data_IF_260146442235
#
_entry.id   IF_260146442235
#
_cell.length_a   1.000
_cell.length_b   1.000
_cell.length_c   1.000
_cell.angle_alpha   90.00
_cell.angle_beta   90.00
_cell.angle_gamma   90.00
#
_symmetry.space_group_name_H-M   'P 1'
#
loop_
_entity.id
_entity.type
_entity.pdbx_description
1 polymer ?
#
# COMPACT_ATOMS: atom_id res chain seq x y z
N UNK A 1 27.76 19.26 27.93
CA UNK A 1 26.42 18.88 27.59
C UNK A 1 25.78 19.74 26.54
N UNK A 2 24.91 18.92 25.31
CA UNK A 2 24.55 20.02 24.24
C UNK A 2 23.41 19.45 24.58
N UNK A 3 22.26 20.68 24.68
CA UNK A 3 20.87 20.74 24.97
C UNK A 3 20.62 20.83 23.35
N UNK A 4 19.92 19.51 23.02
CA UNK A 4 19.13 19.60 21.59
C UNK A 4 17.94 20.26 21.70
N UNK A 5 17.60 21.52 21.52
CA UNK A 5 16.09 22.37 21.55
C UNK A 5 15.57 21.48 20.56
N UNK A 6 14.36 20.84 21.40
CA UNK A 6 13.37 20.59 20.11
C UNK A 6 12.75 21.91 19.46
N UNK A 7 12.68 21.72 18.12
CA UNK A 7 12.35 22.67 17.20
C UNK A 7 10.87 23.50 17.90
N UNK A 8 10.62 24.70 17.83
CA UNK A 8 9.41 25.79 18.05
C UNK A 8 7.98 25.03 17.51
N UNK A 9 7.06 24.91 18.06
CA UNK A 9 5.56 23.98 17.69
C UNK A 9 5.47 25.03 16.53
N UNK A 10 5.79 26.41 16.22
CA UNK A 10 5.51 26.89 14.62
C UNK A 10 6.42 26.37 13.46
N UNK A 11 7.29 26.18 13.72
CA UNK A 11 8.39 25.40 12.87
C UNK A 11 7.76 23.78 12.33
N UNK A 12 7.28 23.00 13.58
CA UNK A 12 6.53 21.92 13.55
C UNK A 12 5.54 21.87 12.72
N UNK A 13 4.65 22.74 12.82
CA UNK A 13 3.11 22.68 12.27
C UNK A 13 3.44 23.29 10.66
N UNK A 14 4.59 24.13 10.38
CA UNK A 14 4.98 24.51 8.89
C UNK A 14 5.50 23.37 7.98
N UNK A 15 6.58 22.59 8.64
CA UNK A 15 6.88 21.16 8.63
C UNK A 15 5.94 20.27 8.06
N UNK A 16 5.05 19.94 8.89
CA UNK A 16 4.05 19.10 8.70
C UNK A 16 2.92 19.43 7.31
N UNK A 17 2.70 21.05 7.36
CA UNK A 17 2.07 21.25 6.30
C UNK A 17 2.27 21.36 4.98
N UNK A 18 3.85 21.94 4.73
CA UNK A 18 4.56 21.34 3.43
C UNK A 18 4.87 20.14 3.39
N UNK A 19 5.08 18.76 4.27
CA UNK A 19 4.97 17.66 4.45
C UNK A 19 3.58 16.97 3.39
N UNK A 20 2.31 17.12 4.02
CA UNK A 20 1.25 16.35 3.42
C UNK A 20 1.43 17.57 2.11
N UNK A 21 1.13 18.89 1.74
CA UNK A 21 1.02 19.74 0.88
C UNK A 21 2.18 18.64 -0.43
N UNK A 22 3.43 18.56 -0.09
CA UNK A 22 3.95 17.37 -0.99
C UNK A 22 3.24 16.09 -1.40
N UNK A 23 3.16 15.23 -0.15
CA UNK A 23 2.65 13.93 -0.71
C UNK A 23 0.91 14.30 -1.70
N UNK A 24 0.31 15.46 -1.19
CA UNK A 24 -0.78 15.55 -1.69
C UNK A 24 -0.56 15.61 -3.63
N UNK A 25 0.66 16.67 -3.84
CA UNK A 25 1.03 17.06 -5.39
C UNK A 25 1.66 16.06 -6.01
N UNK A 26 2.14 15.01 -4.82
CA UNK A 26 2.90 13.37 -5.68
C UNK A 26 2.35 12.61 -6.27
N UNK A 27 0.70 12.40 -5.19
CA UNK A 27 -0.20 11.91 -6.75
C UNK A 27 -0.89 12.16 -7.34
N UNK A 28 -0.96 13.59 -7.24
CA UNK A 28 -1.94 14.26 -8.31
C UNK A 28 -1.30 14.38 -9.47
N UNK A 29 0.13 14.26 -9.68
CA UNK A 29 1.12 14.87 -10.56
C UNK A 29 1.37 13.74 -10.79
N UNK A 30 1.73 13.12 -10.81
CA UNK A 30 2.10 11.42 -11.26
C UNK A 30 0.45 10.33 -11.88
N UNK A 31 -0.26 10.72 -11.10
CA UNK A 31 -2.12 10.62 -11.69
C UNK A 31 -2.30 11.40 -12.91
N UNK A 32 -2.08 12.55 -13.27
CA UNK A 32 -2.32 13.14 -14.24
C UNK A 32 -1.28 13.57 -15.55
N UNK A 33 0.07 12.41 -15.16
CA UNK A 33 1.21 12.63 -16.22
C UNK A 33 1.03 11.36 -17.46
N UNK A 34 1.21 11.62 -18.40
CA UNK A 34 1.69 9.85 -19.34
C UNK A 34 2.92 9.80 -19.48
N UNK A 35 4.00 10.74 -18.66
CA UNK A 35 5.33 10.35 -18.76
C UNK A 35 5.78 9.65 -17.34
N UNK A 36 7.16 9.39 -17.54
CA UNK A 36 7.11 8.36 -16.10
C UNK A 36 8.25 9.07 -16.00
N UNK A 37 8.53 10.24 -16.26
CA UNK A 37 9.61 11.27 -15.72
C UNK A 37 8.91 11.96 -15.03
N UNK A 38 8.28 12.16 -13.93
CA UNK A 38 7.93 13.50 -12.96
C UNK A 38 9.11 13.44 -12.07
N UNK A 39 9.76 15.22 -12.03
CA UNK A 39 10.74 15.26 -11.50
C UNK A 39 10.23 15.83 -10.43
N UNK A 40 11.02 15.45 -8.34
CA UNK A 40 10.93 15.77 -7.36
C UNK A 40 10.79 17.69 -7.74
N UNK A 41 11.52 18.25 -8.29
CA UNK A 41 11.06 19.72 -8.73
C UNK A 41 9.64 20.20 -8.82
N UNK A 42 9.04 19.59 -10.05
CA UNK A 42 7.91 19.44 -10.51
C UNK A 42 6.91 19.37 -9.38
N UNK A 43 7.25 18.26 -8.26
CA UNK A 43 6.11 18.38 -7.59
C UNK A 43 5.95 19.48 -6.58
N UNK A 44 7.69 19.79 -6.49
CA UNK A 44 7.77 21.02 -4.94
C UNK A 44 6.95 21.99 -6.11
N UNK A 45 6.89 22.44 -6.88
CA UNK A 45 6.49 23.95 -7.56
C UNK A 45 4.50 23.01 -7.55
N UNK A 46 4.55 22.50 -7.77
CA UNK A 46 2.62 21.68 -7.62
C UNK A 46 2.35 21.90 -6.45
N UNK A 47 3.34 21.74 -5.20
CA UNK A 47 3.00 21.86 -3.76
C UNK A 47 3.12 23.43 -3.52
N UNK A 48 3.47 23.99 -4.03
CA UNK A 48 4.03 25.81 -3.80
C UNK A 48 4.90 25.82 -2.68
N UNK A 49 5.65 24.67 -2.90
CA UNK A 49 7.05 24.85 -2.04
C UNK A 49 7.96 24.73 -2.72
N UNK A 50 9.20 25.26 -2.10
CA UNK A 50 10.51 25.59 -2.82
C UNK A 50 11.49 24.07 -2.84
N UNK A 51 12.11 23.66 -4.09
CA UNK A 51 12.82 22.18 -4.03
C UNK A 51 14.12 22.11 -3.26
N UNK A 52 14.45 23.23 -2.58
CA UNK A 52 15.07 22.64 -1.26
C UNK A 52 14.48 22.56 -0.47
N UNK A 53 13.16 22.69 -0.12
CA UNK A 53 12.64 22.19 1.09
C UNK A 53 11.65 20.61 0.73
N UNK A 54 11.55 20.37 -0.57
CA UNK A 54 11.33 18.94 -1.26
C UNK A 54 12.32 18.27 -0.68
N UNK A 55 13.85 18.19 -0.90
CA UNK A 55 14.93 17.90 -1.36
C UNK A 55 14.78 17.44 0.34
N UNK A 56 15.06 18.69 0.93
CA UNK A 56 15.18 18.39 2.47
C UNK A 56 14.05 17.58 3.28
N UNK A 57 12.99 17.65 3.08
CA UNK A 57 12.13 16.66 3.62
C UNK A 57 12.09 14.99 2.92
N UNK A 58 12.48 14.80 2.28
CA UNK A 58 12.21 13.40 1.23
C UNK A 58 13.36 12.69 0.60
N UNK A 59 14.89 13.44 0.62
CA UNK A 59 15.53 13.14 0.16
C UNK A 59 15.48 13.31 -1.56
N UNK A 60 14.55 12.00 -1.96
CA UNK A 60 14.31 12.55 -3.68
C UNK A 60 12.81 12.05 -3.90
N UNK A 61 12.97 11.67 -5.18
CA UNK A 61 11.19 11.80 -5.67
C UNK A 61 11.16 10.47 -5.59
N UNK A 62 11.37 9.41 -5.17
CA UNK A 62 11.27 7.42 -4.75
C UNK A 62 10.60 7.65 -3.58
N UNK A 63 11.41 8.23 -2.78
CA UNK A 63 11.19 8.17 -1.07
C UNK A 63 9.82 8.99 -0.95
N UNK A 64 10.00 10.40 -1.96
CA UNK A 64 8.40 11.12 -1.72
C UNK A 64 7.25 9.60 -2.05
N UNK A 65 7.33 9.00 -3.13
CA UNK A 65 6.48 8.45 -3.99
C UNK A 65 6.06 7.08 -2.95
N UNK A 66 7.25 6.78 -2.75
CA UNK A 66 6.98 5.77 -1.62
C UNK A 66 5.75 6.74 -0.32
N UNK A 67 6.26 7.16 0.28
CA UNK A 67 5.75 8.29 1.48
C UNK A 67 3.71 8.62 1.21
N UNK A 68 3.94 8.68 -0.17
CA UNK A 68 2.69 9.21 -0.66
C UNK A 68 1.79 8.04 -0.69
N UNK A 69 2.41 6.88 -1.60
CA UNK A 69 1.76 5.55 -1.31
C UNK A 69 1.04 4.93 -0.18
N UNK A 70 2.15 4.65 0.87
CA UNK A 70 1.56 4.41 2.21
C UNK A 70 0.23 5.42 2.70
N UNK A 71 0.79 6.96 2.87
CA UNK A 71 -0.24 7.53 3.30
C UNK A 71 -1.66 7.49 2.34
N UNK A 72 -1.68 7.26 1.17
CA UNK A 72 -2.95 7.05 0.32
C UNK A 72 -3.32 5.97 1.05
N UNK A 73 -2.83 4.87 1.29
CA UNK A 73 -3.03 3.67 1.14
C UNK A 73 -3.69 3.71 3.34
N UNK A 74 -3.17 4.24 3.76
CA UNK A 74 -3.61 4.59 5.06
C UNK A 74 -4.89 5.61 5.39
N UNK A 75 -4.89 6.53 4.20
CA UNK A 75 -6.17 7.37 4.33
C UNK A 75 -7.43 6.62 3.19
N UNK A 76 -7.18 5.81 2.67
CA UNK A 76 -8.13 5.28 1.65
C UNK A 76 -8.32 3.97 1.67
N UNK A 77 -7.60 3.30 1.63
CA UNK A 77 -7.75 1.46 1.99
C UNK A 77 -7.94 1.18 3.51
N UNK A 78 -7.43 1.54 4.04
CA UNK A 78 -7.20 1.22 5.50
C UNK A 78 -9.27 1.26 5.96
N UNK A 79 -9.44 2.53 6.52
CA UNK A 79 -10.78 2.78 6.84
C UNK A 79 -11.84 2.25 5.52
N UNK A 80 -11.82 1.84 5.14
CA UNK A 80 -12.36 0.57 3.93
C UNK A 80 -12.73 -0.61 4.23
N UNK A 81 -11.22 -1.06 4.15
CA UNK A 81 -11.08 -2.61 4.50
C UNK A 81 -11.32 -2.74 5.90
N UNK A 82 -11.23 -2.45 6.98
CA UNK A 82 -11.43 -2.55 8.36
C UNK A 82 -12.69 -3.08 8.67
N UNK A 83 -13.67 -2.32 8.72
CA UNK A 83 -14.86 -2.84 8.65
C UNK A 83 -16.08 -4.13 7.66
N UNK A 84 -15.08 -4.46 6.50
CA UNK A 84 -15.39 -5.24 6.01
C UNK A 84 -15.37 -6.58 6.33
N UNK A 85 -15.92 -7.71 6.35
CA UNK A 85 -15.45 -8.91 6.28
C UNK A 85 -14.58 -9.28 5.56
N UNK A 86 -13.95 -10.23 6.21
CA UNK A 86 -12.72 -11.25 5.34
C UNK A 86 -13.12 -11.93 3.95
N UNK A 87 -12.11 -12.23 3.29
CA UNK A 87 -13.18 -12.51 1.54
C UNK A 87 -13.15 -11.66 0.80
N UNK A 88 -13.93 -11.95 -0.24
CA UNK A 88 -14.23 -11.26 -1.53
C UNK A 88 -14.29 -10.00 -1.51
N UNK A 89 -15.82 -9.02 -0.43
CA UNK A 89 -16.00 -7.84 -0.16
C UNK A 89 -14.54 -7.14 0.23
N UNK A 90 -13.79 -7.45 1.06
CA UNK A 90 -12.36 -6.47 1.71
C UNK A 90 -11.56 -6.73 0.48
N UNK A 91 -11.52 -7.86 -0.49
CA UNK A 91 -10.22 -7.69 -1.32
C UNK A 91 -10.79 -6.88 -2.43
N UNK A 92 -11.91 -6.86 -3.02
CA UNK A 92 -12.32 -6.06 -4.11
C UNK A 92 -12.57 -4.39 -3.45
N UNK A 93 -12.60 -3.93 -2.27
CA UNK A 93 -12.72 -2.65 -1.87
C UNK A 93 -10.83 -2.24 -2.23
N UNK A 94 -10.10 -3.08 -1.59
CA UNK A 94 -8.45 -2.58 -1.94
C UNK A 94 -8.40 -2.72 -3.30
N UNK A 95 -9.14 -3.75 -3.93
CA UNK A 95 -8.47 -3.71 -5.59
C UNK A 95 -9.05 -2.51 -6.76
N UNK A 96 -10.34 -2.31 -6.01
CA UNK A 96 -10.74 -0.78 -6.66
C UNK A 96 -9.83 0.54 -6.52
N UNK A 97 -9.52 0.40 -5.34
CA UNK A 97 -8.37 1.71 -5.21
C UNK A 97 -7.61 1.58 -5.81
N UNK A 98 -6.27 0.55 -6.11
CA UNK A 98 -5.60 0.52 -6.79
C UNK A 98 -5.91 0.43 -8.39
N UNK A 99 -6.93 -0.10 -8.90
CA UNK A 99 -7.31 0.34 -10.44
C UNK A 99 -7.70 1.69 -10.31
N UNK A 100 -8.68 2.55 -9.66
CA UNK A 100 -8.63 3.84 -9.38
C UNK A 100 -7.61 4.56 -9.80
N UNK A 101 -6.42 4.48 -8.67
CA UNK A 101 -4.96 4.88 -8.40
C UNK A 101 -3.68 4.14 -9.64
N UNK A 102 -4.24 3.56 -10.67
CA UNK A 102 -3.34 2.71 -11.37
C UNK A 102 -2.09 3.58 -11.88
N UNK A 103 -2.57 4.59 -12.31
CA UNK A 103 -1.30 5.25 -12.72
C UNK A 103 -0.20 5.66 -12.15
N UNK A 104 -0.73 5.84 -10.46
CA UNK A 104 0.27 6.56 -9.38
C UNK A 104 0.86 5.05 -8.91
N UNK A 105 0.40 4.09 -8.42
CA UNK A 105 0.64 2.54 -7.98
C UNK A 105 1.64 2.21 -8.78
N UNK A 106 1.34 2.20 -10.32
CA UNK A 106 2.71 1.81 -11.31
C UNK A 106 3.52 2.48 -11.29
N UNK A 107 3.74 3.82 -10.98
CA UNK A 107 4.85 4.72 -10.87
C UNK A 107 5.79 4.32 -9.87
N UNK A 108 5.32 4.34 -8.42
CA UNK A 108 5.69 3.32 -7.81
C UNK A 108 6.62 2.57 -7.81
N UNK A 109 5.73 1.51 -8.13
CA UNK A 109 5.64 -0.59 -8.62
C UNK A 109 7.12 -0.18 -9.02
N UNK A 110 7.18 0.40 -10.14
CA UNK A 110 8.38 0.45 -10.88
C UNK A 110 9.56 1.05 -10.82
N UNK A 111 9.38 1.97 -9.95
CA UNK A 111 10.89 2.74 -9.19
C UNK A 111 11.34 2.10 -8.67
N UNK A 112 12.60 2.84 -8.47
CA UNK A 112 14.13 1.87 -7.73
C UNK A 112 13.59 1.45 -6.63
N UNK A 113 12.52 2.18 -5.62
CA UNK A 113 12.30 2.03 -4.06
C UNK A 113 11.22 0.62 -4.37
N UNK A 114 10.62 0.58 -5.43
CA UNK A 114 9.27 -1.31 -4.97
C UNK A 114 9.43 -1.93 -4.32
N UNK A 115 11.12 -2.57 -3.59
CA UNK A 115 10.92 -3.12 -2.83
C UNK A 115 10.91 -2.65 -1.12
N UNK A 116 11.20 -1.72 -1.12
CA UNK A 116 10.91 -0.86 0.40
C UNK A 116 8.95 -0.62 -0.12
N UNK A 117 8.66 -0.28 -1.02
CA UNK A 117 7.02 -0.30 -0.52
C UNK A 117 6.39 -1.97 -0.21
N UNK A 118 6.95 -2.85 -0.88
CA UNK A 118 6.55 -4.13 -0.70
C UNK A 118 6.95 -4.62 1.06
N UNK A 119 8.12 -3.86 1.29
CA UNK A 119 8.14 -3.90 3.00
C UNK A 119 7.49 -3.43 3.86
N UNK A 120 7.22 -2.00 3.66
CA UNK A 120 6.23 -1.13 4.34
C UNK A 120 4.80 -1.43 3.99
N UNK A 121 4.39 -2.42 3.19
CA UNK A 121 2.73 -2.74 3.00
C UNK A 121 3.03 -3.91 4.05
N UNK A 122 4.08 -5.24 4.03
CA UNK A 122 4.15 -6.41 4.74
C UNK A 122 3.59 -5.94 6.14
N UNK A 123 4.47 -4.70 6.50
CA UNK A 123 4.23 -4.56 7.36
C UNK A 123 3.06 -3.92 8.15
N UNK A 124 2.31 -3.53 7.20
CA UNK A 124 0.85 -3.20 7.97
C UNK A 124 -0.05 -4.30 7.78
N UNK A 125 0.52 -5.27 6.59
CA UNK A 125 -0.51 -6.46 6.68
C UNK A 125 -0.38 -7.62 7.17
N UNK A 126 0.74 -8.06 7.81
CA UNK A 126 1.64 -9.14 8.04
C UNK A 126 0.75 -9.22 9.90
N UNK A 127 0.95 -8.26 10.56
CA UNK A 127 0.49 -8.62 12.27
C UNK A 127 -0.98 -9.17 12.00
N UNK A 128 -2.11 -8.68 10.74
CA UNK A 128 -3.40 -9.23 10.91
C UNK A 128 -3.53 -11.00 9.88
N UNK A 129 -2.63 -10.96 9.28
CA UNK A 129 -2.41 -11.66 8.57
C UNK A 129 -2.17 -13.34 9.67
N UNK A 130 -1.27 -13.01 10.52
CA UNK A 130 -0.93 -14.11 11.34
C UNK A 130 -1.98 -14.13 12.36
N UNK A 131 -2.28 -13.18 13.08
CA UNK A 131 -4.12 -13.27 13.78
C UNK A 131 -4.81 -14.07 12.92
N UNK A 132 -5.07 -14.06 11.72
CA UNK A 132 -6.14 -14.55 11.01
C UNK A 132 -5.72 -16.19 10.80
N UNK A 133 -4.26 -16.22 10.42
CA UNK A 133 -3.69 -17.49 10.72
C UNK A 133 -4.09 -18.29 12.16
N UNK A 134 -3.70 -17.74 12.97
CA UNK A 134 -3.93 -18.34 14.48
C UNK A 134 -5.33 -18.50 14.87
N UNK A 135 -6.35 -17.52 14.60
CA UNK A 135 -7.81 -17.87 13.66
C UNK A 135 -8.39 -18.91 13.71
N UNK A 136 -8.11 -19.27 12.60
CA UNK A 136 -8.39 -20.33 11.52
C UNK A 136 -7.89 -21.83 12.25
N UNK A 137 -6.60 -21.74 12.71
CA UNK A 137 -5.52 -23.10 12.37
C UNK A 137 -5.63 -23.40 13.92
N UNK A 138 -6.03 -22.82 14.88
CA UNK A 138 -5.86 -22.79 16.59
C UNK A 138 -4.81 -22.18 16.77
N UNK A 139 -4.13 -22.31 18.09
CA UNK A 139 -2.61 -21.96 18.85
C UNK A 139 -1.75 -23.00 18.40
N UNK A 140 -2.14 -24.17 18.07
CA UNK A 140 -1.05 -24.86 17.67
C UNK A 140 0.15 -24.98 16.82
N UNK A 141 -0.39 -24.56 15.83
CA UNK A 141 1.00 -24.22 15.03
C UNK A 141 1.96 -23.43 15.18
N UNK A 142 3.08 -24.01 14.98
CA UNK A 142 4.68 -23.48 15.08
C UNK A 142 4.25 -21.85 14.83
N UNK A 143 4.72 -21.28 16.02
CA UNK A 143 4.96 -19.68 15.65
C UNK A 143 5.74 -19.29 14.62
N UNK A 144 6.98 -19.72 14.08
CA UNK A 144 7.92 -19.61 12.97
C UNK A 144 7.18 -20.01 11.76
N UNK A 145 6.21 -21.20 11.79
CA UNK A 145 5.80 -21.54 10.43
C UNK A 145 4.29 -20.64 10.14
N UNK A 146 4.08 -20.14 11.36
CA UNK A 146 2.78 -19.07 10.77
C UNK A 146 3.56 -17.75 10.30
N UNK A 147 4.29 -16.98 10.48
CA UNK A 147 5.30 -16.09 10.45
C UNK A 147 5.45 -16.11 9.07
N UNK A 148 5.83 -17.82 8.70
CA UNK A 148 6.93 -17.72 7.21
C UNK A 148 5.38 -18.00 6.11
N UNK A 149 4.11 -18.14 6.54
CA UNK A 149 3.40 -18.64 5.65
C UNK A 149 2.80 -16.86 5.84
N UNK A 150 2.33 -16.43 6.76
CA UNK A 150 1.96 -14.80 6.74
C UNK A 150 2.82 -13.94 5.90
N UNK A 151 3.75 -14.10 5.36
CA UNK A 151 5.32 -13.85 4.58
C UNK A 151 4.94 -14.92 2.94
N UNK A 152 4.70 -15.35 3.17
CA UNK A 152 4.25 -16.29 1.69
C UNK A 152 3.18 -15.84 1.19
N UNK A 153 2.18 -15.75 2.09
CA UNK A 153 0.60 -15.45 1.09
C UNK A 153 0.98 -14.11 0.68
N UNK A 154 1.44 -13.29 1.39
CA UNK A 154 0.92 -11.64 1.47
C UNK A 154 2.38 -11.05 0.07
N UNK A 155 3.33 -11.98 0.31
CA UNK A 155 4.56 -12.02 -0.85
C UNK A 155 3.72 -12.32 -2.17
N UNK A 156 3.15 -13.45 -2.33
CA UNK A 156 2.15 -14.06 -3.47
C UNK A 156 1.31 -13.04 -3.83
N UNK A 157 0.54 -12.24 -2.80
CA UNK A 157 -0.66 -11.11 -3.48
C UNK A 157 0.11 -10.17 -4.10
N UNK A 158 1.57 -9.69 -3.39
CA UNK A 158 1.73 -8.18 -3.64
C UNK A 158 2.22 -8.52 -5.13
N UNK A 159 2.55 -9.96 -5.47
CA UNK A 159 3.43 -9.84 -6.65
C UNK A 159 2.78 -9.78 -7.71
N UNK A 160 0.90 -10.57 -7.26
CA UNK A 160 0.15 -10.74 -8.28
C UNK A 160 -0.49 -9.17 -8.41
N UNK A 161 -0.81 -8.51 -7.66
CA UNK A 161 -1.43 -7.06 -7.36
C UNK A 161 0.03 -6.44 -8.60
N UNK A 162 1.12 -6.73 -8.58
CA UNK A 162 2.36 -5.57 -8.95
C UNK A 162 2.05 -6.01 -10.39
N UNK A 163 1.99 -7.14 -10.88
CA UNK A 163 1.87 -7.34 -12.13
C UNK A 163 0.36 -6.93 -13.02
N UNK A 164 -0.45 -7.20 -11.82
CA UNK A 164 -1.84 -7.05 -12.63
C UNK A 164 -2.06 -5.03 -12.68
N UNK A 165 -1.43 -4.50 -11.86
CA UNK A 165 -1.15 -2.98 -11.93
C UNK A 165 -0.26 -2.72 -13.53
N UNK A 166 0.83 -3.72 -13.59
CA UNK A 166 1.98 -3.07 -14.90
C UNK A 166 1.48 -3.21 -16.12
N UNK A 167 1.02 -4.68 -15.99
CA UNK A 167 1.26 -5.63 -17.16
C UNK A 167 -0.65 -6.12 -17.39
N UNK A 168 -1.34 -5.68 -16.57
CA UNK A 168 -3.48 -6.28 -17.00
C UNK A 168 -3.81 -4.82 -18.04
N UNK A 169 -5.20 -5.46 -18.83
CA UNK A 169 -5.45 -4.67 -19.67
C UNK A 169 -5.65 -3.39 -19.17
N UNK A 170 -6.38 -2.42 -20.28
CA UNK A 170 -7.12 -1.04 -19.86
C UNK A 170 -8.29 -1.05 -20.53
N UNK A 171 -9.64 -0.79 -19.21
CA UNK A 171 -9.31 -0.59 -17.76
C UNK A 171 -9.45 -2.03 -17.22
N UNK A 172 -8.76 -1.76 -16.25
CA UNK A 172 -8.72 -3.06 -15.38
C UNK A 172 -10.25 -3.67 -14.78
N UNK A 173 -9.85 -4.81 -14.57
CA UNK A 173 -10.89 -5.42 -14.26
C UNK A 173 -10.61 -5.83 -12.41
N UNK A 174 -11.41 -5.28 -12.00
CA UNK A 174 -11.35 -5.66 -10.07
C UNK A 174 -11.99 -6.95 -9.75
N UNK A 175 -12.95 -7.24 -10.20
CA UNK A 175 -13.83 -8.39 -9.93
C UNK A 175 -13.44 -9.83 -10.23
N UNK A 176 -12.99 -9.63 -11.55
CA UNK A 176 -11.99 -10.77 -11.80
C UNK A 176 -11.04 -10.90 -11.42
N UNK A 177 -10.01 -10.27 -11.15
CA UNK A 177 -8.59 -10.32 -10.39
C UNK A 177 -8.73 -10.65 -9.23
N UNK A 178 -9.60 -10.02 -8.32
CA UNK A 178 -9.92 -10.62 -7.34
C UNK A 178 -11.00 -12.08 -7.42
N UNK A 179 -11.82 -12.51 -7.95
CA UNK A 179 -11.96 -13.77 -8.11
C UNK A 179 -10.45 -14.82 -8.18
N UNK A 180 -9.81 -14.37 -9.33
CA UNK A 180 -8.63 -15.38 -9.85
C UNK A 180 -7.52 -15.13 -8.34
N UNK A 181 -7.27 -14.35 -7.58
CA UNK A 181 -6.23 -14.33 -6.47
C UNK A 181 -7.05 -14.68 -5.26
N UNK A 182 -8.22 -14.76 -4.71
CA UNK A 182 -8.92 -15.38 -4.18
C UNK A 182 -8.96 -17.12 -3.98
N UNK A 183 -9.09 -17.87 -5.23
CA UNK A 183 -8.81 -18.97 -5.75
C UNK A 183 -7.89 -19.45 -5.13
N UNK A 184 -6.50 -18.63 -6.02
CA UNK A 184 -5.12 -19.39 -5.60
C UNK A 184 -4.73 -19.12 -3.76
N UNK A 185 -5.41 -17.98 -2.77
CA UNK A 185 -5.30 -18.15 -1.62
C UNK A 185 -6.42 -19.52 -1.16
N UNK A 186 -7.84 -19.30 -1.40
CA UNK A 186 -8.19 -20.69 -0.87
C UNK A 186 -7.91 -22.04 -1.01
N UNK A 187 -6.95 -22.21 -2.79
CA UNK A 187 -6.20 -23.21 -2.79
C UNK A 187 -5.30 -23.68 -1.53
N UNK A 188 -5.01 -23.05 -0.89
CA UNK A 188 -3.25 -23.00 -0.02
C UNK A 188 -4.12 -23.16 1.09
N UNK A 189 -5.20 -23.14 1.31
CA UNK A 189 -5.81 -23.24 2.75
C UNK A 189 -6.95 -24.52 2.50
N UNK A 190 -7.06 -25.49 3.67
CA UNK A 190 -8.09 -26.62 3.22
C UNK A 190 -9.22 -26.80 3.40
N UNK A 191 -9.63 -27.52 2.16
CA UNK A 191 -11.29 -27.24 1.60
C UNK A 191 -12.44 -27.08 3.02
N UNK A 192 -12.13 -28.00 4.49
CA UNK A 192 -13.45 -27.77 5.24
C UNK A 192 -13.45 -26.52 6.11
N UNK A 193 -12.78 -25.23 5.78
CA UNK A 193 -12.77 -23.79 6.05
C UNK A 193 -13.50 -22.82 5.16
N UNK A 194 -13.29 -22.91 4.03
CA UNK A 194 -13.73 -22.10 3.20
C UNK A 194 -15.63 -21.74 3.52
N UNK A 195 -16.21 -22.60 3.61
CA UNK A 195 -17.77 -22.21 4.19
C UNK A 195 -17.80 -21.58 5.08
N UNK A 196 -16.89 -21.20 5.91
CA UNK A 196 -16.66 -19.88 7.14
C UNK A 196 -16.54 -18.61 6.70
N UNK A 197 -15.83 -18.22 5.73
CA UNK A 197 -15.86 -16.79 4.83
C UNK A 197 -16.32 -16.47 3.84
N UNK A 198 -17.09 -17.47 3.11
CA UNK A 198 -18.53 -16.92 1.85
C UNK A 198 -19.81 -16.65 2.78
N UNK A 199 -20.07 -16.88 4.45
CA UNK A 199 -21.17 -17.07 4.88
C UNK A 199 -22.18 -17.85 4.52
N UNK A 200 -22.40 -19.17 5.17
CA UNK A 200 -23.64 -19.81 4.70
C UNK A 200 -24.63 -19.23 4.02
N UNK A 201 -24.80 -20.15 2.74
CA UNK A 201 -25.80 -19.46 1.53
C UNK A 201 -27.55 -19.94 2.71
#
# INVERSE_FOLDING_TARGET
>A
MAFMSAPAPARDRRVRRSRAALIQAAIDVVTGRDTASVALSDIAEAAGVTRKVAYQQFGDRDALLMEAALDLMRREVVPQVINLPPGKPRALAALRHFADHRRFYRAVLTGPNAVSLGAGLADLVLPRTRDRIRDLHGDDLDPQLVADLAVQINGGILAMITAWLIEGDDPLDPDDFAERMLRVQYFLIPEGRRDADEGRR
#
